data_IF_317068148568
#
_entry.id   IF_317068148568
#
_cell.length_a   1.000
_cell.length_b   1.000
_cell.length_c   1.000
_cell.angle_alpha   90.00
_cell.angle_beta   90.00
_cell.angle_gamma   90.00
#
_symmetry.space_group_name_H-M   'P 1'
#
loop_
_entity.id
_entity.type
_entity.pdbx_description
1 polymer ?
#
# COMPACT_ATOMS: atom_id res chain seq x y z
N UNK A 1 17.21 -6.62 22.73
CA UNK A 1 17.32 -6.77 21.54
C UNK A 1 16.13 -5.53 20.94
N UNK A 2 16.93 -4.64 20.75
CA UNK A 2 16.25 -3.21 19.74
C UNK A 2 15.58 -3.50 18.65
N UNK A 3 14.28 -3.20 17.70
CA UNK A 3 14.23 -3.84 16.61
C UNK A 3 14.34 -2.81 15.98
N UNK A 4 15.27 -3.02 14.60
CA UNK A 4 15.85 -2.70 13.58
C UNK A 4 14.81 -1.12 12.75
N UNK A 5 13.74 -1.52 13.21
CA UNK A 5 12.68 -0.44 12.66
C UNK A 5 11.89 -0.21 13.56
N UNK A 6 11.36 1.49 13.54
CA UNK A 6 9.93 2.08 14.44
C UNK A 6 9.15 1.62 13.68
N UNK A 7 8.27 0.81 13.83
CA UNK A 7 7.01 0.39 13.08
C UNK A 7 5.78 1.91 13.76
N UNK A 8 6.10 2.51 14.71
CA UNK A 8 5.40 4.00 15.10
C UNK A 8 5.17 4.99 13.81
N UNK A 9 6.43 4.37 13.18
CA UNK A 9 6.42 5.97 11.73
C UNK A 9 6.22 5.41 10.43
N UNK A 10 4.75 5.67 10.50
CA UNK A 10 3.61 5.00 9.61
C UNK A 10 3.52 6.00 8.40
N UNK A 11 3.21 5.73 7.05
CA UNK A 11 3.03 6.71 6.33
C UNK A 11 2.11 8.16 6.29
N UNK A 12 1.19 7.83 7.51
CA UNK A 12 0.03 8.75 7.50
C UNK A 12 0.92 10.23 8.39
N UNK A 13 1.96 9.84 9.18
CA UNK A 13 2.32 10.33 9.85
C UNK A 13 3.49 11.14 9.07
N UNK A 14 4.37 10.44 8.46
CA UNK A 14 5.47 10.82 8.03
C UNK A 14 5.30 11.60 6.21
N UNK A 15 3.81 11.52 5.61
CA UNK A 15 3.29 11.90 4.28
C UNK A 15 1.73 11.59 4.97
N UNK A 16 1.05 13.06 5.55
CA UNK A 16 -0.42 12.76 5.72
C UNK A 16 -1.48 12.91 3.86
N UNK A 17 -0.10 14.08 3.39
CA UNK A 17 -0.91 14.41 2.27
C UNK A 17 -1.24 13.27 1.21
N UNK A 18 -0.10 12.61 0.92
CA UNK A 18 -0.07 11.56 0.24
C UNK A 18 -0.69 10.24 0.87
N UNK A 19 -0.89 10.11 2.22
CA UNK A 19 -1.73 9.35 2.76
C UNK A 19 -3.17 9.53 2.41
N UNK A 20 -3.52 10.76 2.62
CA UNK A 20 -4.76 10.95 2.38
C UNK A 20 -5.08 11.15 0.42
N UNK A 21 -4.05 10.64 -0.87
CA UNK A 21 -4.24 10.67 -1.65
C UNK A 21 -4.59 9.28 -1.88
N UNK A 22 -3.77 8.45 -1.64
CA UNK A 22 -4.16 6.63 -1.35
C UNK A 22 -5.83 6.43 -0.93
N UNK A 23 -5.77 7.16 0.33
CA UNK A 23 -7.37 6.98 0.75
C UNK A 23 -8.30 7.26 -0.52
N UNK A 24 -8.72 8.30 -0.74
CA UNK A 24 -9.01 8.92 -1.69
C UNK A 24 -9.10 7.86 -3.40
N UNK A 25 -7.88 7.33 -3.40
CA UNK A 25 -7.67 6.43 -4.60
C UNK A 25 -8.55 4.95 -4.09
N UNK A 26 -8.65 4.37 -3.09
CA UNK A 26 -9.12 3.42 -2.90
C UNK A 26 -11.21 3.32 -2.46
N UNK A 27 -11.59 4.94 -2.33
CA UNK A 27 -12.91 5.40 -2.61
C UNK A 27 -13.10 5.34 -4.44
N UNK A 28 -12.38 6.23 -4.96
CA UNK A 28 -12.47 6.44 -6.40
C UNK A 28 -12.85 5.16 -6.56
N UNK A 29 -11.58 3.84 -6.54
CA UNK A 29 -11.78 2.53 -6.94
C UNK A 29 -13.07 1.80 -6.92
N UNK A 30 -13.89 2.07 -5.84
CA UNK A 30 -14.93 1.37 -5.48
C UNK A 30 -15.76 1.41 -5.82
N UNK A 31 -16.34 3.29 -6.14
CA UNK A 31 -17.26 3.97 -6.48
C UNK A 31 -17.81 3.89 -8.10
N UNK A 32 -16.26 3.26 -8.85
CA UNK A 32 -16.66 3.45 -10.33
C UNK A 32 -16.46 2.11 -10.26
N UNK A 33 -17.29 1.67 -11.67
CA UNK A 33 -17.07 0.64 -12.63
C UNK A 33 -16.07 0.65 -13.67
N UNK A 34 -14.57 -0.23 -13.24
CA UNK A 34 -13.42 -0.56 -13.97
C UNK A 34 -14.13 -1.36 -15.08
N UNK A 35 -13.23 -0.61 -16.20
CA UNK A 35 -14.00 -1.05 -17.57
C UNK A 35 -12.52 -1.74 -18.57
N UNK A 36 -11.50 -1.13 -18.08
CA UNK A 36 -10.24 -1.35 -18.70
C UNK A 36 -9.96 -2.03 -18.52
N UNK A 37 -9.76 -3.35 -20.03
CA UNK A 37 -9.67 -4.96 -19.92
C UNK A 37 -8.36 -5.12 -19.63
N UNK A 38 -7.51 -5.02 -19.00
CA UNK A 38 -6.07 -4.87 -19.06
C UNK A 38 -5.70 -4.56 -17.41
N UNK A 39 -7.44 -3.85 -16.76
CA UNK A 39 -7.10 -3.79 -15.11
C UNK A 39 -7.14 -4.53 -13.99
N UNK A 40 -7.14 -4.63 -12.96
CA UNK A 40 -7.95 -6.12 -11.99
C UNK A 40 -7.49 -5.58 -10.57
N UNK A 41 -8.73 -5.77 -9.78
CA UNK A 41 -8.30 -5.82 -8.22
C UNK A 41 -7.69 -6.45 -7.96
N UNK A 42 -6.06 -6.65 -7.23
CA UNK A 42 -5.51 -7.64 -6.84
C UNK A 42 -5.85 -8.37 -5.24
N UNK A 43 -5.36 -9.89 -4.78
CA UNK A 43 -6.08 -9.68 -3.85
C UNK A 43 -4.94 -9.37 -2.40
N UNK A 44 -6.16 -8.65 -1.02
CA UNK A 44 -5.13 -8.54 0.00
C UNK A 44 -4.07 -9.75 0.13
N UNK A 45 -4.14 -10.68 0.09
CA UNK A 45 -2.19 -11.42 0.69
C UNK A 45 -1.42 -11.13 -0.24
N UNK A 46 -1.90 -10.65 -1.71
CA UNK A 46 -0.87 -10.24 -2.65
C UNK A 46 0.03 -8.97 -2.24
N UNK A 47 -1.24 -7.64 -1.77
CA UNK A 47 -0.65 -6.79 -1.09
C UNK A 47 0.46 -6.65 0.28
N UNK A 48 -0.36 -7.76 0.81
CA UNK A 48 0.58 -8.15 1.81
C UNK A 48 2.00 -8.70 1.73
N UNK A 49 2.17 -9.45 0.70
CA UNK A 49 3.32 -9.66 0.24
C UNK A 49 4.32 -8.68 -0.90
N UNK A 50 3.54 -7.47 -1.39
CA UNK A 50 4.19 -6.87 -2.15
C UNK A 50 5.02 -5.76 -0.64
N UNK A 51 4.32 -5.48 0.42
CA UNK A 51 4.45 -4.62 1.59
C UNK A 51 5.57 -5.65 2.60
N UNK A 52 6.43 -6.70 2.19
CA UNK A 52 7.09 -7.24 3.39
C UNK A 52 8.75 -6.66 3.14
N UNK A 53 9.48 -7.43 4.00
CA UNK A 53 10.67 -6.87 3.99
C UNK A 53 11.30 -7.91 2.86
N UNK A 54 10.88 -8.81 2.09
CA UNK A 54 11.51 -9.11 0.29
C UNK A 54 11.87 -8.04 0.39
N UNK A 55 11.58 -6.73 0.20
CA UNK A 55 12.18 -5.68 -0.54
C UNK A 55 13.21 -5.15 -0.27
N UNK A 56 13.80 -5.33 1.33
CA UNK A 56 14.89 -5.47 1.33
C UNK A 56 16.21 -6.14 1.25
N UNK A 57 15.87 -7.53 0.54
CA UNK A 57 16.94 -8.13 0.10
C UNK A 57 17.49 -8.28 -1.07
N UNK A 58 18.87 -8.43 -1.09
CA UNK A 58 19.67 -8.21 -2.64
C UNK A 58 19.91 -9.81 -2.64
N UNK A 59 19.69 -10.45 -3.76
CA UNK A 59 19.85 -11.68 -4.15
C UNK A 59 20.30 -11.65 -5.68
#
# INVERSE_FOLDING_TARGET
>A
MTAPFNYNNTLNQADPALWGMIEHEVVRQHEHIELIASENYTSPAVMQAQGSQLTNKYA
#
